data_IF_068815146209
#
_entry.id   IF_068815146209
#
_cell.length_a   1.000
_cell.length_b   1.000
_cell.length_c   1.000
_cell.angle_alpha   90.00
_cell.angle_beta   90.00
_cell.angle_gamma   90.00
#
_symmetry.space_group_name_H-M   'P 1'
#
loop_
_entity.id
_entity.type
_entity.pdbx_description
1 polymer ?
#
# COMPACT_ATOMS: atom_id res chain seq x y z
N UNK A 1 9.69 -15.67 -43.48
CA UNK A 1 10.44 -14.54 -42.82
C UNK A 1 9.80 -13.51 -42.43
N UNK A 2 11.41 -13.31 -41.05
CA UNK A 2 10.84 -14.44 -39.99
C UNK A 2 9.84 -14.09 -38.84
N UNK A 3 9.73 -15.59 -38.32
CA UNK A 3 9.31 -15.83 -36.86
C UNK A 3 10.02 -15.50 -36.44
N UNK A 4 10.05 -14.44 -35.30
CA UNK A 4 10.82 -13.89 -34.21
C UNK A 4 10.36 -15.07 -33.10
N UNK A 5 11.19 -16.13 -32.68
CA UNK A 5 11.13 -16.72 -30.89
C UNK A 5 11.28 -15.22 -30.38
N UNK A 6 10.62 -14.51 -29.68
CA UNK A 6 10.42 -13.97 -28.48
C UNK A 6 10.90 -14.59 -27.08
N UNK A 7 12.44 -14.67 -27.27
CA UNK A 7 13.16 -15.28 -26.15
C UNK A 7 13.25 -14.94 -24.62
N UNK A 8 11.89 -15.81 -23.87
CA UNK A 8 11.66 -15.61 -22.42
C UNK A 8 13.04 -15.92 -21.88
N UNK A 9 14.29 -14.55 -21.77
CA UNK A 9 15.26 -14.57 -21.16
C UNK A 9 15.50 -13.87 -20.42
N UNK A 10 14.50 -13.20 -19.26
CA UNK A 10 15.21 -12.42 -18.41
C UNK A 10 14.42 -13.13 -17.03
N UNK A 11 14.81 -14.32 -16.51
CA UNK A 11 14.59 -14.48 -15.31
C UNK A 11 15.55 -14.09 -14.53
N UNK A 12 14.76 -13.30 -13.73
CA UNK A 12 15.13 -12.52 -12.60
C UNK A 12 14.00 -12.98 -11.57
N UNK A 13 13.64 -13.87 -10.38
CA UNK A 13 12.10 -13.14 -9.70
C UNK A 13 13.36 -12.15 -8.79
N UNK A 14 12.55 -10.83 -8.93
CA UNK A 14 12.31 -9.79 -8.15
C UNK A 14 12.08 -10.50 -6.29
N UNK A 15 12.69 -11.69 -5.95
CA UNK A 15 12.71 -12.15 -4.71
C UNK A 15 13.30 -11.50 -3.50
N UNK A 16 14.06 -10.14 -3.55
CA UNK A 16 13.97 -9.05 -2.84
C UNK A 16 12.74 -8.18 -2.43
N UNK A 17 12.07 -8.34 -3.43
CA UNK A 17 10.51 -7.26 -2.77
C UNK A 17 10.03 -7.48 -2.25
N UNK A 18 9.94 -8.95 -1.43
CA UNK A 18 9.16 -9.74 -1.20
C UNK A 18 9.40 -9.80 0.37
N UNK A 19 10.37 -8.98 0.71
CA UNK A 19 10.58 -9.13 1.94
C UNK A 19 9.87 -7.61 2.87
N UNK A 20 8.80 -7.22 2.34
CA UNK A 20 7.94 -6.65 3.39
C UNK A 20 7.47 -7.58 4.02
N UNK A 21 8.03 -7.47 5.43
CA UNK A 21 7.74 -8.70 6.47
C UNK A 21 6.42 -7.94 6.85
N UNK A 22 5.33 -8.39 7.36
CA UNK A 22 4.22 -7.98 7.91
C UNK A 22 4.84 -7.13 9.45
N UNK A 23 5.40 -6.35 8.82
CA UNK A 23 5.78 -5.64 9.71
C UNK A 23 3.86 -4.79 10.71
N UNK A 24 3.82 -4.64 11.86
CA UNK A 24 2.60 -4.19 12.11
C UNK A 24 2.23 -3.12 11.89
N UNK A 25 0.52 -3.39 11.68
CA UNK A 25 -0.18 -2.18 10.71
C UNK A 25 -0.14 -1.07 12.01
N UNK A 26 0.32 -0.34 11.83
CA UNK A 26 0.32 0.86 12.37
C UNK A 26 -1.20 1.19 13.05
N UNK A 27 -1.44 1.61 14.02
CA UNK A 27 -2.68 1.59 14.58
C UNK A 27 -3.36 3.11 13.97
N UNK A 28 -4.71 3.10 13.60
CA UNK A 28 -5.57 4.24 13.49
C UNK A 28 -5.35 5.47 14.13
N UNK A 29 -5.00 6.93 14.12
CA UNK A 29 -4.99 7.53 15.19
C UNK A 29 -6.40 7.92 16.03
N UNK A 30 -7.41 7.96 15.15
CA UNK A 30 -8.83 8.22 15.58
C UNK A 30 -9.60 7.20 16.18
N UNK A 31 -9.16 5.87 15.47
CA UNK A 31 -10.09 4.64 16.17
C UNK A 31 -9.56 3.90 16.90
N UNK A 32 -7.84 3.52 16.54
CA UNK A 32 -6.90 2.75 17.09
C UNK A 32 -6.88 1.34 16.56
N UNK A 33 -7.76 1.18 15.12
CA UNK A 33 -7.99 -0.37 14.71
C UNK A 33 -6.46 -0.43 13.56
N UNK A 34 -6.07 -1.21 13.05
CA UNK A 34 -5.15 -2.02 12.26
C UNK A 34 -5.20 -1.17 11.12
N UNK A 35 -4.15 -0.34 10.45
CA UNK A 35 -4.50 0.37 9.11
C UNK A 35 -3.97 -0.86 8.01
N UNK A 36 -3.87 -0.30 6.79
CA UNK A 36 -3.26 -0.53 5.79
C UNK A 36 -2.28 -0.41 5.35
N UNK A 37 -1.17 0.38 6.15
CA UNK A 37 -0.24 0.82 6.09
C UNK A 37 0.68 0.60 7.09
N UNK A 38 1.86 0.01 6.85
CA UNK A 38 3.08 -0.55 7.83
C UNK A 38 3.35 0.38 8.93
N UNK A 39 3.74 0.10 10.55
CA UNK A 39 4.20 1.21 10.94
C UNK A 39 5.47 1.83 10.96
N UNK A 40 6.22 1.73 9.65
CA UNK A 40 7.03 2.21 9.23
C UNK A 40 6.87 3.66 8.42
N UNK A 41 5.08 3.66 7.73
CA UNK A 41 5.22 5.01 7.39
C UNK A 41 5.12 6.39 8.11
N UNK A 42 6.03 6.65 7.87
CA UNK A 42 6.46 8.18 8.82
C UNK A 42 4.24 9.08 8.04
N UNK A 43 3.88 9.41 8.85
CA UNK A 43 3.22 10.39 8.74
C UNK A 43 1.53 9.94 9.52
N UNK A 44 0.16 10.92 9.16
CA UNK A 44 -0.54 10.51 10.00
C UNK A 44 -1.76 9.16 9.35
N UNK A 45 -1.52 8.36 10.41
CA UNK A 45 -1.87 6.89 9.88
C UNK A 45 -3.75 6.76 10.32
N UNK A 46 -4.00 6.78 9.14
CA UNK A 46 -5.81 6.81 9.23
C UNK A 46 -5.73 5.11 8.46
N UNK A 47 -7.00 4.80 8.89
CA UNK A 47 -7.66 3.30 8.64
C UNK A 47 -8.17 3.86 7.57
N UNK A 48 -8.19 3.13 6.14
CA UNK A 48 -9.49 3.40 5.03
C UNK A 48 -11.04 3.92 5.31
N UNK A 49 -11.49 3.48 6.42
CA UNK A 49 -12.83 4.33 6.32
C UNK A 49 -12.88 5.45 7.06
N UNK A 50 -11.57 6.10 8.02
CA UNK A 50 -11.22 7.54 8.44
C UNK A 50 -10.88 7.81 7.49
N UNK A 51 -9.88 7.88 6.56
CA UNK A 51 -9.60 8.45 5.64
C UNK A 51 -10.72 8.96 4.57
N UNK A 52 -11.28 7.93 4.06
CA UNK A 52 -12.46 8.36 2.67
C UNK A 52 -13.73 8.98 3.61
N UNK A 53 -14.17 9.10 5.02
CA UNK A 53 -14.72 10.04 5.96
C UNK A 53 -14.32 11.69 6.23
N UNK A 54 -12.80 11.86 6.45
CA UNK A 54 -12.06 12.54 6.30
C UNK A 54 -12.17 13.68 4.69
N UNK A 55 -11.68 12.80 3.87
CA UNK A 55 -12.42 13.56 2.06
C UNK A 55 -13.52 13.94 2.09
N UNK A 56 -14.69 12.75 2.67
CA UNK A 56 -16.25 13.54 2.57
C UNK A 56 -16.13 14.46 3.01
N UNK A 57 -15.71 14.73 4.26
CA UNK A 57 -16.18 15.88 4.99
C UNK A 57 -15.66 16.94 4.45
N UNK A 58 -14.45 16.98 3.94
CA UNK A 58 -13.62 17.81 3.17
C UNK A 58 -14.44 18.56 2.11
N UNK A 59 -14.93 17.40 1.67
CA UNK A 59 -15.82 17.80 0.14
C UNK A 59 -17.34 18.42 1.05
N UNK A 60 -18.16 18.46 1.64
CA UNK A 60 -18.98 18.53 2.20
C UNK A 60 -18.88 20.31 3.34
N UNK A 61 -17.92 20.08 3.47
CA UNK A 61 -17.62 21.62 4.23
C UNK A 61 -17.54 23.16 3.42
N UNK A 62 -17.94 22.63 2.18
CA UNK A 62 -17.80 24.01 1.42
C UNK A 62 -18.77 25.19 1.42
#
# INVERSE_FOLDING_TARGET
MPDTPQSPASAAPSAERSRTAEEPRAACVLCQEPSESPESHRGITLCPRCAWLEGQRTACSG
#
